data_IF_458883448668
#
_entry.id   IF_458883448668
#
_cell.length_a   1.000
_cell.length_b   1.000
_cell.length_c   1.000
_cell.angle_alpha   90.00
_cell.angle_beta   90.00
_cell.angle_gamma   90.00
#
_symmetry.space_group_name_H-M   'P 1'
#
loop_
_entity.id
_entity.type
_entity.pdbx_description
1 polymer ?
#
# COMPACT_ATOMS: atom_id res chain seq x y z
N UNK A 1 -52.45 0.61 70.60
CA UNK A 1 -51.75 0.76 69.37
C UNK A 1 -50.11 0.58 69.50
N UNK A 2 -49.66 0.42 68.66
CA UNK A 2 -50.06 -0.30 67.13
C UNK A 2 -48.71 -1.60 66.71
N UNK A 3 -49.23 -2.60 66.09
CA UNK A 3 -48.12 -3.27 65.52
C UNK A 3 -47.68 -2.56 64.22
N UNK A 4 -46.18 -2.48 64.22
CA UNK A 4 -45.96 -2.31 63.08
C UNK A 4 -44.62 -3.56 62.80
N UNK A 5 -44.65 -4.58 62.75
CA UNK A 5 -43.80 -5.64 62.16
C UNK A 5 -43.24 -4.99 60.51
N UNK A 6 -42.07 -5.08 61.14
CA UNK A 6 -41.12 -4.82 59.37
C UNK A 6 -41.33 -5.52 58.58
N UNK A 7 -41.68 -5.83 57.87
CA UNK A 7 -41.86 -7.02 56.63
C UNK A 7 -40.61 -6.92 56.05
N UNK A 8 -39.67 -8.01 56.12
CA UNK A 8 -38.52 -8.19 54.61
C UNK A 8 -39.14 -7.38 53.67
N UNK A 9 -38.19 -6.52 52.98
CA UNK A 9 -37.34 -6.72 52.27
C UNK A 9 -35.91 -7.14 51.86
N UNK A 10 -35.96 -8.15 51.74
CA UNK A 10 -34.58 -8.18 51.39
C UNK A 10 -35.30 -8.67 50.08
N UNK A 11 -34.38 -7.97 49.24
CA UNK A 11 -35.07 -8.21 47.74
C UNK A 11 -33.36 -9.14 47.37
N UNK A 12 -33.62 -10.78 47.61
CA UNK A 12 -32.84 -11.24 46.60
C UNK A 12 -32.00 -10.76 45.16
N UNK A 13 -31.38 -10.33 45.43
CA UNK A 13 -30.51 -9.44 44.20
C UNK A 13 -30.08 -11.50 43.96
N UNK A 14 -30.67 -11.45 42.71
CA UNK A 14 -30.16 -13.07 42.28
C UNK A 14 -28.90 -12.49 41.19
N UNK A 15 -27.92 -12.36 42.50
CA UNK A 15 -26.45 -11.89 41.92
C UNK A 15 -25.70 -13.84 40.70
N UNK A 16 -26.81 -13.49 39.89
CA UNK A 16 -26.28 -14.27 38.54
C UNK A 16 -24.81 -14.12 38.18
N UNK A 17 -23.95 -14.54 39.03
CA UNK A 17 -22.49 -14.08 38.99
C UNK A 17 -22.10 -15.21 37.69
N UNK A 18 -20.98 -15.23 36.94
CA UNK A 18 -20.66 -15.39 35.62
C UNK A 18 -19.99 -16.69 36.02
N UNK A 19 -20.33 -17.98 35.48
CA UNK A 19 -20.02 -19.71 35.80
C UNK A 19 -18.32 -19.41 34.93
N UNK A 20 -17.39 -20.12 35.97
CA UNK A 20 -16.27 -20.44 35.29
C UNK A 20 -16.10 -20.95 34.63
N UNK A 21 -17.22 -21.87 33.78
CA UNK A 21 -17.03 -22.46 32.65
C UNK A 21 -17.98 -21.74 31.57
N UNK A 22 -18.48 -20.83 31.42
CA UNK A 22 -18.92 -19.91 30.81
C UNK A 22 -17.63 -19.16 30.14
N UNK A 23 -16.63 -18.38 31.25
CA UNK A 23 -15.71 -17.53 30.90
C UNK A 23 -14.43 -18.65 30.04
N UNK A 24 -14.81 -20.14 30.65
CA UNK A 24 -13.30 -20.54 30.03
C UNK A 24 -13.99 -20.97 28.66
N UNK A 25 -15.40 -21.22 27.91
CA UNK A 25 -16.12 -21.26 26.63
C UNK A 25 -15.82 -20.16 25.97
N UNK A 26 -15.98 -19.23 26.38
CA UNK A 26 -15.47 -17.97 25.43
C UNK A 26 -14.30 -17.71 25.32
N UNK A 27 -13.09 -17.89 26.68
CA UNK A 27 -12.12 -17.58 26.08
C UNK A 27 -11.22 -18.94 25.02
N UNK A 28 -11.85 -19.83 24.84
CA UNK A 28 -11.76 -21.12 23.69
C UNK A 28 -11.92 -20.67 22.91
N UNK A 29 -13.62 -20.04 22.23
CA UNK A 29 -13.93 -19.59 21.27
C UNK A 29 -13.21 -18.74 20.47
N UNK A 30 -13.03 -17.13 21.05
CA UNK A 30 -12.09 -16.26 20.97
C UNK A 30 -10.67 -16.65 20.52
N UNK A 31 -9.78 -17.91 21.16
CA UNK A 31 -8.82 -18.18 21.21
C UNK A 31 -8.77 -18.61 19.72
N UNK A 32 -9.40 -20.00 19.91
CA UNK A 32 -9.40 -20.70 17.96
C UNK A 32 -9.90 -19.51 16.94
N UNK A 33 -10.95 -18.66 17.59
CA UNK A 33 -11.38 -17.68 16.13
C UNK A 33 -9.81 -16.37 15.80
N UNK A 34 -9.38 -15.93 16.73
CA UNK A 34 -7.89 -15.68 16.80
C UNK A 34 -7.00 -16.14 16.12
N UNK A 35 -6.55 -17.34 16.40
CA UNK A 35 -5.17 -17.96 15.74
C UNK A 35 -5.54 -18.17 14.38
N UNK A 36 -6.37 -18.34 13.86
CA UNK A 36 -6.77 -18.69 12.50
C UNK A 36 -6.97 -17.18 11.94
N UNK A 37 -7.35 -16.13 12.26
CA UNK A 37 -7.47 -14.88 11.87
C UNK A 37 -6.55 -13.54 11.60
N UNK A 38 -5.97 -13.60 12.68
CA UNK A 38 -4.17 -13.04 13.03
C UNK A 38 -3.13 -13.14 11.87
N UNK A 39 -2.87 -14.41 11.18
CA UNK A 39 -2.07 -14.31 10.12
C UNK A 39 -2.76 -13.65 8.75
N UNK A 40 -4.03 -13.66 8.81
CA UNK A 40 -4.67 -13.14 7.40
C UNK A 40 -4.45 -11.50 7.42
N UNK A 41 -5.07 -10.83 8.74
CA UNK A 41 -5.01 -9.56 8.98
C UNK A 41 -3.47 -8.65 8.96
N UNK A 42 -2.64 -9.53 9.64
CA UNK A 42 -0.75 -9.07 8.81
C UNK A 42 -0.63 -9.01 7.67
N UNK A 43 -1.37 -10.06 6.82
CA UNK A 43 -0.85 -9.63 5.31
C UNK A 43 -1.91 -8.28 4.92
N UNK A 44 -2.79 -8.69 5.04
CA UNK A 44 -3.81 -7.39 4.58
C UNK A 44 -3.43 -6.18 5.04
N UNK A 45 -2.86 -6.17 6.50
CA UNK A 45 -2.47 -4.51 6.27
C UNK A 45 -1.25 -4.10 5.43
N UNK A 46 -0.25 -5.32 5.21
CA UNK A 46 0.81 -4.61 4.10
C UNK A 46 0.20 -4.68 2.88
N UNK A 47 -0.65 -5.24 2.38
CA UNK A 47 -1.32 -4.74 1.20
C UNK A 47 -1.99 -3.49 0.91
N UNK A 48 -2.68 -3.26 2.37
CA UNK A 48 -3.11 -1.77 2.22
C UNK A 48 -1.92 -0.55 2.07
N UNK A 49 -0.70 -1.03 2.40
CA UNK A 49 -0.23 0.03 2.70
C UNK A 49 0.76 -0.02 1.25
N UNK A 50 0.32 -1.28 0.57
CA UNK A 50 1.04 -1.29 -1.05
C UNK A 50 -0.03 -0.68 -2.02
N UNK A 51 -1.39 -0.48 -1.25
CA UNK A 51 -2.48 -0.18 -2.50
C UNK A 51 -2.18 1.67 -2.63
N UNK A 52 -1.62 2.17 -1.12
CA UNK A 52 -1.65 3.48 -1.15
C UNK A 52 0.16 3.89 -1.70
N UNK A 53 0.60 3.20 -1.90
CA UNK A 53 1.73 3.38 -2.64
C UNK A 53 1.43 3.27 -4.55
N UNK A 54 0.46 2.35 -4.79
CA UNK A 54 -0.04 2.20 -5.96
C UNK A 54 -0.54 3.15 -6.47
N UNK A 55 -1.73 3.67 -5.88
CA UNK A 55 -2.70 4.92 -5.67
C UNK A 55 -1.74 6.00 -6.19
N UNK A 56 -0.61 6.63 -5.13
CA UNK A 56 0.42 7.77 -5.44
C UNK A 56 1.20 7.72 -6.96
N UNK A 57 1.74 6.36 -7.14
CA UNK A 57 2.38 6.12 -7.99
C UNK A 57 1.58 5.93 -9.77
N UNK A 58 0.17 5.89 -9.29
CA UNK A 58 -0.84 6.13 -10.30
C UNK A 58 -1.10 7.59 -10.72
N UNK A 59 -0.90 8.71 -9.55
CA UNK A 59 -1.37 9.90 -9.85
C UNK A 59 0.43 10.45 -10.08
N UNK A 60 1.04 10.16 -9.85
CA UNK A 60 2.56 10.51 -10.49
C UNK A 60 2.60 10.27 -11.84
N UNK A 61 2.46 8.98 -12.06
CA UNK A 61 2.52 9.03 -13.58
C UNK A 61 1.47 9.92 -14.20
N UNK A 62 0.32 9.99 -13.93
CA UNK A 62 -0.91 11.49 -14.46
C UNK A 62 0.00 12.40 -14.57
N UNK A 63 0.69 13.22 -13.87
CA UNK A 63 1.10 14.63 -13.22
C UNK A 63 2.60 14.49 -14.57
N UNK A 64 3.13 13.71 -14.68
CA UNK A 64 4.40 13.20 -15.72
C UNK A 64 3.80 13.66 -16.97
N UNK A 65 2.65 13.06 -17.21
CA UNK A 65 1.82 13.63 -19.01
C UNK A 65 1.34 14.67 -18.72
N UNK A 66 1.42 14.98 -17.57
CA UNK A 66 0.73 16.32 -17.87
C UNK A 66 1.91 17.66 -17.82
N UNK A 67 2.79 17.43 -17.02
CA UNK A 67 4.28 18.03 -17.34
C UNK A 67 4.36 17.88 -18.93
N UNK A 68 4.53 16.86 -19.05
CA UNK A 68 5.19 16.27 -20.52
C UNK A 68 4.38 17.42 -21.47
N UNK A 69 3.02 17.60 -21.56
CA UNK A 69 1.96 17.69 -22.14
C UNK A 69 2.55 19.50 -22.11
N UNK A 70 2.45 20.53 -20.97
CA UNK A 70 2.87 21.34 -20.79
C UNK A 70 4.41 21.85 -21.43
N UNK A 71 5.76 20.67 -21.71
CA UNK A 71 6.65 21.09 -20.97
C UNK A 71 7.68 20.79 -22.69
N UNK A 72 7.00 19.80 -22.92
CA UNK A 72 7.83 18.72 -23.77
C UNK A 72 8.43 18.03 -23.44
N UNK A 73 8.75 17.97 -22.00
CA UNK A 73 9.80 16.85 -21.36
C UNK A 73 8.90 16.49 -20.10
N UNK A 74 10.28 14.78 -19.75
CA UNK A 74 9.55 14.06 -18.84
C UNK A 74 10.15 14.85 -17.35
N UNK A 75 9.89 14.58 -16.23
CA UNK A 75 10.25 15.13 -15.08
C UNK A 75 11.19 13.93 -14.98
N UNK A 76 13.22 14.58 -14.37
CA UNK A 76 14.12 13.67 -14.48
C UNK A 76 14.22 13.65 -12.70
N UNK A 77 15.58 12.69 -12.78
CA UNK A 77 15.95 12.23 -11.10
C UNK A 77 15.91 13.47 -10.38
N UNK A 78 15.07 12.82 -9.47
CA UNK A 78 15.65 14.40 -8.36
C UNK A 78 14.31 15.58 -8.17
N UNK A 79 13.27 15.17 -9.37
CA UNK A 79 12.58 16.53 -9.91
C UNK A 79 11.00 15.79 -8.88
N UNK A 80 10.99 15.27 -8.36
CA UNK A 80 9.45 15.20 -8.09
C UNK A 80 8.43 16.21 -7.36
N UNK A 81 9.02 17.41 -7.52
CA UNK A 81 8.48 18.33 -6.68
C UNK A 81 7.57 19.44 -7.95
N UNK A 82 8.38 19.00 -9.04
CA UNK A 82 8.59 19.39 -10.20
C UNK A 82 6.77 18.94 -10.67
N UNK A 83 6.29 18.14 -10.16
CA UNK A 83 5.05 17.46 -10.61
C UNK A 83 3.73 17.40 -9.33
N UNK A 84 4.32 18.59 -8.50
CA UNK A 84 3.13 19.30 -7.69
C UNK A 84 2.15 18.12 -7.02
N UNK A 85 2.46 16.90 -7.53
CA UNK A 85 1.38 15.90 -6.53
C UNK A 85 1.63 16.21 -5.01
N UNK A 86 0.24 16.39 -4.27
CA UNK A 86 0.63 16.02 -2.87
C UNK A 86 0.77 14.58 -2.18
N UNK A 87 1.81 14.60 -2.17
CA UNK A 87 2.78 13.29 -1.36
C UNK A 87 2.57 13.13 0.31
N UNK A 88 1.40 13.96 1.05
CA UNK A 88 0.96 14.12 2.23
C UNK A 88 0.97 12.75 3.23
N UNK A 89 1.64 12.88 4.56
CA UNK A 89 1.17 11.97 5.37
C UNK A 89 1.90 10.40 5.22
N UNK A 90 2.69 10.38 4.34
CA UNK A 90 3.38 8.66 4.11
C UNK A 90 3.78 7.91 4.70
N UNK A 91 3.76 7.02 5.60
CA UNK A 91 4.19 6.91 6.58
C UNK A 91 5.48 5.59 6.57
N UNK A 92 4.93 4.89 5.45
CA UNK A 92 5.48 3.37 4.71
C UNK A 92 6.30 3.92 3.55
N UNK A 93 6.38 4.76 2.63
CA UNK A 93 6.59 4.83 1.52
C UNK A 93 7.36 6.20 1.61
N UNK A 94 8.71 6.75 0.74
CA UNK A 94 8.95 7.65 0.31
C UNK A 94 9.13 7.53 -1.56
N UNK A 95 8.60 8.54 -1.99
CA UNK A 95 8.31 9.02 -3.38
C UNK A 95 9.20 10.00 -4.31
N UNK A 96 10.35 9.11 -5.21
CA UNK A 96 11.08 10.11 -5.57
C UNK A 96 10.60 9.90 -7.59
N UNK A 97 11.30 10.75 -8.23
CA UNK A 97 11.45 10.51 -9.77
C UNK A 97 13.13 10.31 -9.95
N UNK A 98 13.23 8.85 -10.26
CA UNK A 98 14.88 8.00 -10.31
C UNK A 98 15.17 8.05 -12.04
N UNK A 99 14.70 8.35 -12.89
CA UNK A 99 15.26 8.49 -14.17
C UNK A 99 13.48 9.31 -15.40
N UNK A 100 13.75 10.03 -15.79
CA UNK A 100 13.21 10.84 -16.90
C UNK A 100 11.75 9.64 -17.20
N UNK A 101 11.13 10.35 -16.54
CA UNK A 101 9.32 9.94 -16.75
C UNK A 101 9.01 8.52 -16.41
N UNK A 102 10.08 8.08 -14.65
CA UNK A 102 10.37 7.14 -14.08
C UNK A 102 9.97 7.59 -12.74
N UNK A 103 8.95 6.87 -11.87
CA UNK A 103 8.98 7.61 -10.40
C UNK A 103 8.81 5.99 -9.65
N UNK A 104 9.55 6.07 -8.33
CA UNK A 104 9.78 5.30 -8.05
C UNK A 104 8.80 5.45 -6.35
N UNK A 105 8.40 4.56 -5.59
CA UNK A 105 7.99 4.19 -4.66
C UNK A 105 9.18 2.96 -3.78
N UNK A 106 9.76 4.15 -2.72
CA UNK A 106 10.88 2.50 -1.62
C UNK A 106 10.02 2.96 -0.50
N UNK A 107 9.58 1.43 0.05
CA UNK A 107 9.45 1.06 1.21
C UNK A 107 10.86 1.49 2.10
N UNK A 108 10.12 2.02 3.46
CA UNK A 108 10.92 2.46 4.40
C UNK A 108 12.08 1.81 5.22
N UNK A 109 10.95 0.35 5.32
CA UNK A 109 11.44 -0.88 5.86
C UNK A 109 10.40 -2.02 5.22
N UNK A 110 10.92 -2.43 4.52
CA UNK A 110 10.19 -3.51 3.52
C UNK A 110 10.14 -5.02 4.22
N UNK A 111 10.79 -5.32 4.64
CA UNK A 111 11.16 -6.96 5.37
C UNK A 111 10.05 -6.51 6.75
N UNK A 112 9.91 -5.85 7.24
CA UNK A 112 9.36 -5.10 8.81
C UNK A 112 7.75 -5.14 8.58
N UNK A 113 7.59 -4.33 7.74
CA UNK A 113 6.05 -3.78 7.12
C UNK A 113 5.55 -4.58 6.14
N UNK A 114 5.75 -5.56 5.32
CA UNK A 114 5.63 -6.49 4.61
C UNK A 114 5.36 -5.58 3.31
N UNK A 115 6.05 -4.90 2.99
CA UNK A 115 5.94 -3.99 1.78
C UNK A 115 7.20 -3.94 0.65
N UNK A 116 6.72 -3.88 -0.35
CA UNK A 116 7.73 -4.39 -1.68
C UNK A 116 7.61 -2.50 -2.34
N UNK A 117 9.09 -2.39 -2.86
CA UNK A 117 9.22 -1.53 -3.84
C UNK A 117 8.51 -1.74 -5.26
N UNK A 118 8.31 -0.23 -5.32
CA UNK A 118 6.96 -0.05 -6.70
C UNK A 118 8.00 0.82 -7.96
N UNK A 119 7.79 0.88 -9.28
CA UNK A 119 7.91 1.72 -10.04
C UNK A 119 6.39 1.65 -11.03
N UNK A 120 6.67 3.42 -11.52
CA UNK A 120 5.78 4.16 -12.29
C UNK A 120 6.95 4.28 -13.40
N UNK A 121 6.35 3.90 -14.51
CA UNK A 121 6.91 4.41 -16.24
C UNK A 121 5.74 4.92 -16.30
N UNK A 122 6.24 6.02 -17.34
CA UNK A 122 5.68 7.17 -18.57
C UNK A 122 5.85 7.03 -19.66
N UNK A 123 5.63 6.64 -20.86
CA UNK A 123 6.36 6.68 -22.50
C UNK A 123 5.52 7.57 -22.87
N UNK A 124 5.93 8.20 -23.76
CA UNK A 124 5.48 8.98 -25.34
C UNK A 124 6.07 8.65 -26.45
N UNK A 125 5.35 8.10 -27.20
CA UNK A 125 5.63 7.50 -28.36
C UNK A 125 5.00 8.74 -29.32
N UNK A 126 6.55 9.11 -30.35
CA UNK A 126 6.30 10.34 -30.66
C UNK A 126 5.59 9.88 -32.27
N UNK A 127 5.88 8.80 -32.96
CA UNK A 127 4.92 8.17 -34.13
C UNK A 127 3.39 7.68 -33.83
N UNK A 128 2.95 7.36 -32.76
CA UNK A 128 1.86 7.16 -32.43
C UNK A 128 0.99 8.43 -31.64
N UNK A 129 1.46 9.08 -31.25
CA UNK A 129 1.09 10.39 -30.22
C UNK A 129 0.52 9.82 -28.95
N UNK A 130 0.87 9.10 -28.45
CA UNK A 130 0.17 8.45 -27.58
C UNK A 130 1.19 8.03 -26.07
N UNK A 131 0.25 8.60 -24.95
CA UNK A 131 1.25 8.38 -23.73
C UNK A 131 1.10 6.58 -23.57
N UNK A 132 1.33 6.17 -22.46
CA UNK A 132 1.57 4.83 -22.02
C UNK A 132 2.37 4.95 -20.51
N UNK A 133 1.56 4.15 -19.51
CA UNK A 133 1.61 4.11 -18.35
C UNK A 133 2.00 2.60 -18.03
N UNK A 134 3.03 2.41 -16.98
CA UNK A 134 3.20 1.05 -16.41
C UNK A 134 3.45 1.00 -14.95
N UNK A 135 3.04 -0.31 -14.28
CA UNK A 135 3.90 -0.55 -12.72
C UNK A 135 4.48 -1.54 -12.47
N UNK A 136 5.79 -1.26 -11.73
CA UNK A 136 6.06 -2.78 -12.22
C UNK A 136 6.60 -2.56 -10.54
N UNK A 137 6.55 -3.97 -10.10
CA UNK A 137 7.11 -4.24 -8.45
C UNK A 137 8.06 -5.08 -8.26
N UNK A 138 8.77 -5.10 -7.09
CA UNK A 138 10.12 -6.12 -7.11
C UNK A 138 9.37 -7.26 -6.61
N UNK A 139 10.44 -8.36 -7.66
CA UNK A 139 9.93 -9.63 -7.51
C UNK A 139 11.18 -10.03 -6.30
N UNK A 140 12.35 -9.34 -6.04
CA UNK A 140 13.56 -9.92 -5.12
C UNK A 140 13.15 -10.31 -3.86
N UNK A 141 13.84 -11.15 -3.48
CA UNK A 141 14.13 -11.42 -2.09
C UNK A 141 14.18 -10.82 -0.49
N UNK A 142 13.06 -10.78 0.38
CA UNK A 142 12.78 -10.18 1.09
C UNK A 142 13.39 -9.32 2.01
N UNK A 143 14.90 -9.35 1.74
CA UNK A 143 15.65 -8.66 3.07
C UNK A 143 16.25 -7.48 1.93
N UNK A 144 15.54 -7.32 0.58
CA UNK A 144 15.77 -6.04 -0.33
C UNK A 144 15.18 -5.71 -0.93
N UNK A 145 13.89 -6.73 -1.45
CA UNK A 145 12.75 -6.21 -1.85
C UNK A 145 12.53 -4.76 -2.94
N UNK A 146 14.08 -4.64 -3.72
CA UNK A 146 14.57 -3.34 -4.82
C UNK A 146 14.25 -3.63 -5.66
N UNK A 147 13.90 -2.18 -6.24
CA UNK A 147 14.02 -1.72 -7.68
C UNK A 147 14.75 -0.97 -8.23
N UNK A 148 15.20 -0.78 -9.01
CA UNK A 148 16.36 -0.60 -10.04
C UNK A 148 15.33 0.46 -11.15
N UNK A 149 15.87 2.06 -10.97
CA UNK A 149 15.23 3.04 -12.46
C UNK A 149 14.70 1.78 -14.21
N UNK A 150 15.91 0.91 -14.20
CA UNK A 150 16.34 0.27 -15.38
C UNK A 150 15.15 -1.22 -15.26
N UNK A 151 14.75 -0.98 -14.19
CA UNK A 151 13.73 -2.11 -14.26
C UNK A 151 12.21 -1.92 -14.62
N UNK A 152 12.34 -0.05 -15.40
CA UNK A 152 11.56 -0.06 -16.59
C UNK A 152 12.12 0.44 -17.47
N UNK A 153 12.15 -0.62 -18.45
CA UNK A 153 12.38 -0.37 -20.27
C UNK A 153 11.86 0.58 -20.94
N UNK A 154 11.87 1.57 -21.72
CA UNK A 154 11.62 2.22 -22.64
C UNK A 154 10.80 3.57 -22.16
N UNK A 155 10.88 3.66 -21.10
CA UNK A 155 10.12 5.30 -20.31
C UNK A 155 10.63 6.09 -21.13
N UNK A 156 10.30 7.29 -20.98
CA UNK A 156 10.45 8.73 -21.33
C UNK A 156 9.77 9.01 -23.20
N UNK A 157 10.43 9.81 -23.76
CA UNK A 157 10.34 9.53 -25.13
C UNK A 157 11.35 8.88 -26.26
N UNK A 158 10.05 8.20 -27.02
CA UNK A 158 10.64 7.48 -27.91
C UNK A 158 10.48 7.45 -29.55
N UNK A 159 10.62 6.85 -30.25
CA UNK A 159 10.54 7.07 -31.77
C UNK A 159 10.14 5.84 -31.95
N UNK A 160 9.88 4.63 -31.19
CA UNK A 160 9.60 3.48 -32.05
C UNK A 160 8.09 2.46 -30.96
N UNK A 161 7.77 2.18 -31.82
CA UNK A 161 6.32 0.82 -31.17
C UNK A 161 7.19 -0.17 -30.00
N UNK A 162 8.50 0.40 -29.43
CA UNK A 162 8.49 -0.16 -27.79
C UNK A 162 7.66 0.42 -26.94
N UNK A 163 7.28 -0.82 -26.47
CA UNK A 163 6.49 -1.01 -25.49
C UNK A 163 6.82 -0.49 -24.31
N UNK A 164 6.34 0.12 -23.49
CA UNK A 164 7.44 0.41 -21.97
C UNK A 164 6.54 -0.85 -21.54
N UNK A 165 7.72 -1.46 -20.46
CA UNK A 165 7.69 -2.50 -20.27
C UNK A 165 8.58 -2.76 -19.06
N UNK A 166 8.27 -3.40 -17.83
CA UNK A 166 8.84 -4.41 -16.62
C UNK A 166 10.03 -5.24 -16.81
N UNK A 167 11.47 -5.34 -16.35
CA UNK A 167 12.28 -5.83 -16.70
C UNK A 167 12.55 -7.62 -15.77
N UNK A 168 11.50 -8.51 -16.57
CA UNK A 168 11.05 -9.50 -15.72
C UNK A 168 12.29 -10.36 -15.06
N UNK A 169 13.52 -9.57 -15.36
CA UNK A 169 14.54 -10.57 -14.38
C UNK A 169 14.07 -10.43 -12.36
N UNK A 170 13.75 -9.13 -12.43
CA UNK A 170 14.04 -8.33 -11.38
C UNK A 170 12.44 -7.62 -10.55
N UNK A 171 11.66 -7.59 -11.85
CA UNK A 171 10.38 -6.65 -11.55
C UNK A 171 9.41 -7.33 -12.10
N UNK A 172 8.24 -7.51 -12.26
CA UNK A 172 6.60 -7.80 -12.27
C UNK A 172 5.90 -6.70 -12.50
N UNK A 173 4.91 -6.91 -13.77
CA UNK A 173 4.24 -5.85 -14.35
C UNK A 173 2.81 -6.35 -13.49
N UNK A 174 2.15 -4.67 -12.32
CA UNK A 174 1.10 -5.23 -12.24
C UNK A 174 -0.09 -4.22 -12.96
N UNK A 175 -1.39 -5.15 -13.18
CA UNK A 175 -2.47 -4.94 -13.82
C UNK A 175 -3.67 -3.91 -12.90
#
# INVERSE_FOLDING_TARGET
MQRLIIKNIVESNQDNGFTLIELLIVILIIGTLSAISLPNLLSQVGKAREAEAKNILGALNRAQQSYFSERAVFADNGQIDKLEVPLGGVKYYTFDVVALGVQKATGNNNANNGTRDYLGGVQYATNTRAYRSILCRSTKSASRYDIAATDVINAGVNVSANVIACNNANSEEIK
#
